data_IF_490603942809
#
_entry.id   IF_490603942809
#
_cell.length_a   1.000
_cell.length_b   1.000
_cell.length_c   1.000
_cell.angle_alpha   90.00
_cell.angle_beta   90.00
_cell.angle_gamma   90.00
#
_symmetry.space_group_name_H-M   'P 1'
#
loop_
_entity.id
_entity.type
_entity.pdbx_description
1 polymer ?
#
# COMPACT_ATOMS: atom_id res chain seq x y z
N UNK A 1 -18.61 33.40 39.03
CA UNK A 1 -19.45 32.53 37.49
C UNK A 1 -17.83 32.32 36.54
N UNK A 2 -17.68 30.99 36.31
CA UNK A 2 -16.46 30.46 35.81
C UNK A 2 -16.85 30.51 34.16
N UNK A 3 -16.28 31.11 33.50
CA UNK A 3 -16.59 30.88 32.34
C UNK A 3 -16.31 29.74 31.90
N UNK A 4 -16.72 28.81 30.92
CA UNK A 4 -17.04 27.62 30.59
C UNK A 4 -15.88 27.76 29.24
N UNK A 5 -14.98 27.37 29.21
CA UNK A 5 -13.91 27.09 28.18
C UNK A 5 -14.62 26.35 27.27
N UNK A 6 -14.80 27.00 26.02
CA UNK A 6 -15.75 26.66 25.01
C UNK A 6 -14.69 25.12 24.44
N UNK A 7 -15.60 24.70 24.45
CA UNK A 7 -14.73 22.89 24.18
C UNK A 7 -15.07 23.08 22.08
N UNK A 8 -13.30 22.81 21.87
CA UNK A 8 -13.38 23.12 20.82
C UNK A 8 -13.67 21.28 19.66
N UNK A 9 -14.00 21.61 18.42
CA UNK A 9 -14.35 20.99 17.42
C UNK A 9 -12.91 20.80 16.45
N UNK A 10 -12.33 19.23 16.39
CA UNK A 10 -11.33 19.06 15.00
C UNK A 10 -12.35 18.52 14.20
N UNK A 11 -12.00 19.33 13.07
CA UNK A 11 -12.37 18.87 11.48
C UNK A 11 -11.47 18.29 10.39
N UNK A 12 -11.54 17.74 9.25
CA UNK A 12 -11.27 17.48 7.95
C UNK A 12 -9.83 17.44 8.53
N UNK A 13 -9.26 16.64 9.06
CA UNK A 13 -7.43 16.30 9.10
C UNK A 13 -7.31 14.78 8.46
N UNK A 14 -6.52 14.84 7.91
CA UNK A 14 -6.15 13.46 7.46
C UNK A 14 -5.32 12.42 8.33
N UNK A 15 -4.64 13.01 9.33
CA UNK A 15 -4.12 12.66 10.67
C UNK A 15 -4.43 12.93 11.68
N UNK A 16 -4.79 12.60 13.24
CA UNK A 16 -4.72 13.45 14.34
C UNK A 16 -3.91 12.69 15.44
N UNK A 17 -2.82 12.92 15.39
CA UNK A 17 -2.05 12.52 16.69
C UNK A 17 -1.95 13.37 17.47
N UNK A 18 -3.05 12.54 18.82
CA UNK A 18 -2.82 12.34 19.77
C UNK A 18 -1.72 11.74 21.35
N UNK A 19 -0.81 11.54 20.97
CA UNK A 19 -0.18 10.96 21.90
C UNK A 19 0.52 11.79 22.52
N UNK A 20 0.82 13.32 22.50
CA UNK A 20 1.44 14.35 22.96
C UNK A 20 -0.03 14.62 23.89
N UNK A 21 -1.22 14.13 23.98
CA UNK A 21 -2.29 14.80 24.76
C UNK A 21 -2.03 14.41 26.14
N UNK A 22 -2.74 15.25 27.18
CA UNK A 22 -2.84 14.70 28.44
C UNK A 22 -4.65 14.85 28.56
N UNK A 23 -4.91 13.95 29.65
CA UNK A 23 -6.46 13.71 29.99
C UNK A 23 -7.25 15.11 29.79
N UNK A 24 -6.60 16.38 30.60
CA UNK A 24 -6.78 17.74 30.42
C UNK A 24 -6.96 17.93 29.38
N UNK A 25 -5.95 18.34 28.22
CA UNK A 25 -5.98 18.60 26.78
C UNK A 25 -6.98 18.18 25.58
N UNK A 26 -7.27 16.49 26.18
CA UNK A 26 -8.39 16.00 25.93
C UNK A 26 -9.76 16.13 25.81
N UNK A 27 -9.62 16.64 27.50
CA UNK A 27 -11.44 17.33 27.97
C UNK A 27 -11.31 18.62 27.57
N UNK A 28 -10.82 19.28 26.32
CA UNK A 28 -11.10 20.40 25.89
C UNK A 28 -11.80 20.11 24.37
N UNK A 29 -11.32 18.81 24.02
CA UNK A 29 -12.51 18.64 22.63
C UNK A 29 -13.59 18.37 22.81
N UNK A 30 -14.10 18.51 22.33
CA UNK A 30 -16.29 18.04 22.04
C UNK A 30 -16.14 17.12 21.26
N UNK A 31 -15.55 17.34 20.09
CA UNK A 31 -15.96 16.39 18.45
C UNK A 31 -14.97 16.20 17.77
N UNK A 32 -14.79 15.18 17.49
CA UNK A 32 -13.48 14.80 16.10
C UNK A 32 -14.32 14.43 14.85
N UNK A 33 -14.19 15.18 13.84
CA UNK A 33 -15.01 15.16 12.64
C UNK A 33 -14.92 14.90 11.77
N UNK A 34 -14.56 13.78 10.59
CA UNK A 34 -13.82 13.20 9.26
C UNK A 34 -12.59 13.78 9.62
N UNK A 35 -11.93 12.31 9.88
CA UNK A 35 -10.98 12.38 10.33
C UNK A 35 -10.19 10.46 9.37
N UNK A 36 -9.12 10.82 8.55
CA UNK A 36 -8.95 9.51 8.36
C UNK A 36 -8.21 8.34 9.26
N UNK A 37 -7.26 8.99 9.88
CA UNK A 37 -6.63 8.41 11.37
C UNK A 37 -6.26 8.92 12.36
N UNK A 38 -6.82 8.46 13.34
CA UNK A 38 -6.34 8.75 15.19
C UNK A 38 -5.15 8.11 15.13
N UNK A 39 -4.34 8.70 15.73
CA UNK A 39 -3.21 7.82 16.62
C UNK A 39 -3.19 8.38 17.64
N UNK A 40 -3.13 7.24 19.00
CA UNK A 40 -3.43 7.04 20.20
C UNK A 40 -1.82 6.76 21.13
N UNK A 41 -1.74 6.94 22.05
CA UNK A 41 -0.11 6.43 22.79
C UNK A 41 -0.65 4.88 23.18
N UNK A 42 0.01 4.35 23.33
CA UNK A 42 0.28 2.80 23.54
C UNK A 42 0.19 2.81 25.40
N UNK A 43 1.01 3.69 25.41
CA UNK A 43 1.13 3.61 26.80
C UNK A 43 0.56 4.92 27.90
N UNK A 44 -0.77 5.34 27.51
CA UNK A 44 -1.09 6.40 28.14
C UNK A 44 -1.69 6.22 29.96
N UNK A 45 -1.54 6.68 30.70
CA UNK A 45 -2.18 6.37 31.66
C UNK A 45 -3.20 6.49 31.96
N UNK A 46 -4.08 5.78 33.15
CA UNK A 46 -5.27 5.79 32.93
C UNK A 46 -6.62 6.57 32.34
N UNK A 47 -6.23 8.01 32.95
CA UNK A 47 -6.80 9.21 33.06
C UNK A 47 -7.22 9.59 31.61
N UNK A 48 -6.28 9.39 30.47
CA UNK A 48 -6.13 9.36 29.28
C UNK A 48 -6.99 8.79 28.49
N UNK A 49 -7.59 7.76 28.78
CA UNK A 49 -8.04 6.39 28.71
C UNK A 49 -9.82 6.81 28.75
N UNK A 50 -9.85 7.59 29.86
CA UNK A 50 -11.47 7.80 30.86
C UNK A 50 -11.24 9.08 29.99
N UNK A 51 -10.51 9.78 29.09
CA UNK A 51 -10.99 11.19 28.84
C UNK A 51 -10.96 11.02 27.52
N UNK A 52 -10.22 9.87 26.55
CA UNK A 52 -10.67 9.64 25.23
C UNK A 52 -11.92 10.00 24.70
N UNK A 53 -12.92 8.71 25.08
CA UNK A 53 -14.13 7.83 24.93
C UNK A 53 -15.13 9.07 24.80
N UNK A 54 -15.68 10.71 25.73
CA UNK A 54 -16.01 11.01 25.92
C UNK A 54 -15.77 12.38 25.04
N UNK A 55 -15.21 12.24 24.08
CA UNK A 55 -14.83 12.78 22.79
C UNK A 55 -16.10 12.05 21.68
N UNK A 56 -16.66 13.06 21.00
CA UNK A 56 -17.63 12.61 19.77
C UNK A 56 -17.16 12.36 18.95
N UNK A 57 -17.04 11.09 18.27
CA UNK A 57 -16.60 10.72 16.71
C UNK A 57 -17.35 10.86 15.77
N UNK A 58 -17.06 11.27 15.01
CA UNK A 58 -18.04 11.21 13.52
C UNK A 58 -17.11 11.30 12.07
N UNK A 59 -16.91 9.93 11.46
CA UNK A 59 -16.65 10.35 10.13
C UNK A 59 -14.91 9.44 10.29
N UNK A 60 -14.71 8.83 11.32
CA UNK A 60 -13.37 8.57 11.67
C UNK A 60 -13.32 6.94 11.05
N UNK A 61 -12.13 6.95 10.60
CA UNK A 61 -11.99 5.96 9.49
C UNK A 61 -11.22 4.87 10.65
N UNK A 62 -10.25 5.26 10.73
CA UNK A 62 -9.25 4.14 11.63
C UNK A 62 -8.26 4.60 13.05
N UNK A 63 -8.72 4.19 14.06
CA UNK A 63 -7.31 4.62 15.47
C UNK A 63 -6.05 3.53 15.24
N UNK A 64 -4.90 3.72 15.43
CA UNK A 64 -3.95 3.24 15.77
C UNK A 64 -3.28 3.64 17.48
N UNK A 65 -2.80 2.40 18.09
CA UNK A 65 -2.21 2.68 19.22
C UNK A 65 -0.87 2.67 18.87
N UNK A 66 0.19 3.65 18.92
CA UNK A 66 1.71 3.90 18.52
C UNK A 66 2.50 4.25 19.85
N UNK A 67 3.81 3.47 20.03
CA UNK A 67 4.52 4.35 21.07
C UNK A 67 4.61 5.70 20.79
N UNK A 68 5.19 6.37 22.36
CA UNK A 68 5.04 7.83 22.09
C UNK A 68 6.10 8.27 21.22
N UNK A 69 7.22 7.55 21.08
CA UNK A 69 8.70 7.52 19.89
C UNK A 69 8.07 7.27 18.35
N UNK A 70 7.07 6.32 18.02
CA UNK A 70 7.32 5.86 16.74
C UNK A 70 7.13 6.42 15.67
N UNK A 71 7.71 6.97 14.73
CA UNK A 71 7.29 7.89 13.30
C UNK A 71 6.32 7.06 12.54
N UNK A 72 5.58 8.09 11.67
CA UNK A 72 4.74 7.77 11.01
C UNK A 72 5.02 8.58 9.83
N UNK A 73 5.48 7.95 8.70
CA UNK A 73 6.08 8.01 7.28
C UNK A 73 5.07 7.85 6.61
N UNK A 74 5.34 8.91 5.32
CA UNK A 74 4.49 8.59 3.91
C UNK A 74 5.30 8.70 2.94
N UNK A 75 5.42 7.38 2.43
CA UNK A 75 5.72 6.98 0.68
C UNK A 75 4.70 7.25 0.12
N UNK A 76 4.76 8.40 -1.13
CA UNK A 76 4.55 8.90 -2.07
C UNK A 76 5.07 8.23 -3.56
N UNK A 77 4.25 7.67 -4.38
CA UNK A 77 4.54 7.86 -5.77
C UNK A 77 5.00 6.16 -5.94
N UNK A 78 6.08 6.03 -6.98
CA UNK A 78 6.66 4.34 -6.94
C UNK A 78 7.96 4.24 -6.91
N UNK A 79 7.99 3.09 -5.86
CA UNK A 79 9.50 2.37 -5.62
C UNK A 79 9.61 1.30 -4.86
N UNK A 80 11.05 0.93 -4.61
CA UNK A 80 11.16 -0.45 -3.86
C UNK A 80 11.73 -0.10 -2.38
N UNK A 81 10.73 -0.39 -1.44
CA UNK A 81 11.39 -0.38 0.14
C UNK A 81 11.69 -1.70 0.54
N UNK A 82 13.28 -1.44 1.21
CA UNK A 82 13.98 -1.72 1.66
C UNK A 82 14.44 -2.40 2.97
N UNK A 83 15.26 -3.14 3.58
CA UNK A 83 16.02 -2.17 4.77
C UNK A 83 16.29 -1.25 5.14
N UNK A 84 17.13 -0.74 3.89
CA UNK A 84 17.77 0.62 4.26
C UNK A 84 17.03 1.78 4.32
N UNK A 85 15.57 1.38 3.35
CA UNK A 85 14.52 2.68 3.70
C UNK A 85 13.54 2.60 4.30
N UNK A 86 13.26 1.58 5.03
CA UNK A 86 12.13 0.94 6.18
C UNK A 86 12.65 0.32 7.34
N UNK A 87 11.80 1.32 8.71
CA UNK A 87 12.93 1.45 9.77
C UNK A 87 11.79 0.43 10.84
N UNK A 88 12.04 -0.25 11.58
CA UNK A 88 11.33 -1.24 12.79
C UNK A 88 10.31 -0.21 13.43
N UNK A 89 9.53 -0.80 14.06
CA UNK A 89 8.18 0.06 14.69
C UNK A 89 7.60 1.32 14.50
N UNK A 90 7.73 2.02 13.62
CA UNK A 90 7.39 2.95 12.52
C UNK A 90 5.88 2.61 11.61
N UNK A 91 4.52 3.33 11.57
CA UNK A 91 4.00 3.18 11.05
C UNK A 91 4.04 4.14 9.44
N UNK A 92 4.17 3.16 8.07
CA UNK A 92 4.47 3.53 6.81
C UNK A 92 3.28 3.93 6.02
N UNK A 93 3.19 4.57 5.36
CA UNK A 93 1.38 5.23 4.71
C UNK A 93 2.10 5.13 3.34
N UNK A 94 2.11 4.10 1.97
CA UNK A 94 2.37 3.81 1.30
C UNK A 94 1.35 4.23 0.34
N UNK A 95 1.69 6.03 -0.53
CA UNK A 95 0.62 6.03 -1.52
C UNK A 95 1.08 5.63 -2.51
N UNK A 96 0.51 5.11 -3.85
CA UNK A 96 0.86 4.91 -5.35
C UNK A 96 1.57 3.17 -5.37
N UNK A 97 2.55 2.57 -5.68
CA UNK A 97 2.81 1.07 -6.17
C UNK A 97 4.21 1.17 -5.34
N UNK A 98 4.31 0.10 -4.47
CA UNK A 98 5.77 0.07 -3.16
C UNK A 98 6.16 -1.38 -4.22
N UNK A 99 7.22 -2.11 -4.16
CA UNK A 99 7.74 -3.35 -4.32
C UNK A 99 8.65 -3.79 -2.62
N UNK A 100 7.94 -4.26 -1.62
CA UNK A 100 8.72 -4.90 -0.51
C UNK A 100 9.52 -6.08 -0.50
N UNK A 101 10.54 -5.82 -0.65
CA UNK A 101 11.69 -6.57 -1.08
C UNK A 101 13.35 -7.02 0.01
N UNK A 102 14.03 -7.79 -0.06
CA UNK A 102 14.96 -7.31 0.83
C UNK A 102 15.10 -7.22 2.27
N UNK A 103 13.93 -7.27 2.55
CA UNK A 103 13.67 -7.09 4.62
C UNK A 103 14.40 -7.41 5.47
N UNK A 104 15.35 -7.31 5.93
CA UNK A 104 15.62 -8.43 7.33
C UNK A 104 14.85 -9.04 8.34
N UNK A 105 15.25 -10.26 8.43
CA UNK A 105 14.14 -11.26 8.88
C UNK A 105 13.62 -10.35 10.50
N UNK A 106 14.06 -9.71 11.08
CA UNK A 106 13.76 -9.07 12.47
C UNK A 106 12.62 -7.98 12.19
N UNK A 107 13.18 -7.31 10.62
CA UNK A 107 11.83 -6.21 10.35
C UNK A 107 10.78 -6.56 9.92
N UNK A 108 9.94 -6.47 10.25
CA UNK A 108 8.36 -5.96 9.86
C UNK A 108 7.64 -4.97 10.37
N UNK A 109 7.38 -3.82 8.90
CA UNK A 109 7.14 -2.56 8.99
C UNK A 109 5.62 -2.78 8.94
N UNK A 110 5.28 -2.01 10.13
CA UNK A 110 3.19 -1.94 9.85
C UNK A 110 3.33 -0.92 8.67
N UNK A 111 2.13 -1.36 7.71
CA UNK A 111 1.95 -0.53 6.58
C UNK A 111 0.48 -0.32 6.57
N UNK A 112 0.30 1.07 6.38
CA UNK A 112 -1.64 0.75 4.91
C UNK A 112 -1.21 1.24 3.60
N UNK A 113 -1.32 0.92 2.75
CA UNK A 113 -1.12 0.51 1.36
C UNK A 113 -2.45 1.80 0.73
N UNK A 114 -2.32 2.36 0.12
CA UNK A 114 -3.21 3.52 -0.86
C UNK A 114 -2.91 3.08 -2.10
N UNK A 115 -3.26 2.19 -2.87
CA UNK A 115 -2.70 2.05 -4.15
C UNK A 115 -2.13 0.33 -4.38
N UNK A 116 -0.79 -0.04 -4.58
CA UNK A 116 -0.27 -1.29 -5.06
C UNK A 116 0.59 -1.90 -4.49
N UNK A 117 0.80 -2.41 -3.18
CA UNK A 117 1.81 -3.16 -2.77
C UNK A 117 2.17 -4.68 -3.36
N UNK A 118 3.51 -4.67 -4.26
CA UNK A 118 3.94 -6.12 -4.54
C UNK A 118 5.07 -6.48 -2.90
N UNK A 119 4.72 -7.70 -2.60
CA UNK A 119 5.81 -8.22 -1.21
C UNK A 119 6.22 -9.30 -1.96
N UNK A 120 7.22 -9.34 -1.94
CA UNK A 120 8.54 -10.72 -1.71
C UNK A 120 8.62 -11.60 -1.39
N UNK A 121 7.47 -13.06 -1.56
CA UNK A 121 7.77 -13.98 -0.70
C UNK A 121 9.06 -14.33 0.64
N UNK A 122 8.68 -14.18 1.35
CA UNK A 122 9.09 -14.57 2.66
C UNK A 122 9.78 -13.05 3.61
N UNK A 123 9.52 -12.03 2.94
CA UNK A 123 9.13 -10.68 3.60
C UNK A 123 7.99 -10.87 4.63
N UNK A 124 8.59 -9.96 5.52
CA UNK A 124 7.58 -9.52 6.48
C UNK A 124 7.04 -8.41 6.52
N UNK A 125 5.67 -7.93 6.43
CA UNK A 125 5.19 -7.06 6.42
C UNK A 125 3.72 -6.92 7.07
N UNK A 126 3.46 -5.97 8.07
CA UNK A 126 2.20 -6.15 8.60
C UNK A 126 1.16 -4.93 8.07
N UNK A 127 0.26 -5.63 7.24
CA UNK A 127 -0.13 -5.11 6.90
C UNK A 127 -2.03 -4.16 7.62
N UNK A 128 -1.89 -3.03 8.10
CA UNK A 128 -2.99 -2.22 9.13
C UNK A 128 -4.42 -2.02 8.09
N UNK A 129 -4.04 -1.70 7.29
CA UNK A 129 -5.04 -1.18 5.97
C UNK A 129 -4.75 -1.21 4.82
N UNK A 130 -5.67 -1.54 3.38
CA UNK A 130 -5.69 -1.87 2.27
C UNK A 130 -6.56 -1.20 1.55
N UNK A 131 -6.10 -0.30 0.95
CA UNK A 131 -7.13 0.83 0.13
C UNK A 131 -6.67 0.14 -1.53
N UNK A 132 -6.49 -0.77 -2.23
CA UNK A 132 -6.02 -1.06 -3.45
C UNK A 132 -6.29 -2.63 -3.35
N UNK A 133 -4.60 -2.82 -3.52
CA UNK A 133 -4.04 -4.48 -4.02
C UNK A 133 -3.02 -4.26 -3.26
N UNK A 134 -2.91 -5.55 -2.53
CA UNK A 134 -1.50 -5.84 -1.76
C UNK A 134 -1.65 -7.66 -2.35
N UNK A 135 -0.31 -7.93 -3.10
CA UNK A 135 0.17 -8.86 -3.68
C UNK A 135 1.67 -10.20 -3.24
N UNK A 136 1.70 -10.97 -2.85
CA UNK A 136 2.73 -11.81 -2.66
C UNK A 136 2.86 -12.08 -4.09
N UNK A 137 4.74 -11.88 -4.42
CA UNK A 137 5.17 -12.97 -5.67
C UNK A 137 6.67 -13.20 -5.11
N UNK A 138 7.07 -14.10 -6.07
CA UNK A 138 8.58 -14.77 -6.03
C UNK A 138 9.09 -13.94 -7.13
N UNK A 139 10.33 -13.30 -6.88
CA UNK A 139 10.93 -12.84 -7.78
C UNK A 139 12.26 -12.60 -7.16
N UNK A 140 13.19 -12.36 -8.28
CA UNK A 140 15.05 -12.12 -8.11
C UNK A 140 14.98 -10.68 -8.40
N UNK A 141 14.28 -10.30 -9.85
CA UNK A 141 14.52 -9.04 -10.07
C UNK A 141 13.38 -8.47 -10.22
N UNK A 142 13.15 -6.94 -10.29
CA UNK A 142 11.40 -6.54 -10.71
C UNK A 142 11.94 -5.02 -11.33
N UNK A 143 11.75 -4.79 -12.41
CA UNK A 143 11.06 -3.29 -13.17
C UNK A 143 9.64 -3.00 -13.13
N UNK A 144 9.48 -1.47 -12.40
CA UNK A 144 8.57 -1.33 -11.85
C UNK A 144 7.63 -0.26 -12.81
N UNK A 145 6.89 -0.19 -12.98
CA UNK A 145 5.88 0.95 -13.62
C UNK A 145 4.82 1.44 -12.72
N UNK A 146 4.97 2.77 -12.42
CA UNK A 146 3.62 3.40 -11.71
C UNK A 146 2.23 3.24 -11.98
N UNK A 147 1.75 2.99 -13.35
CA UNK A 147 0.22 3.08 -13.62
C UNK A 147 0.72 1.74 -14.59
N UNK A 148 0.98 1.64 -16.02
CA UNK A 148 0.97 0.96 -17.24
C UNK A 148 2.21 0.73 -17.57
N UNK A 149 2.31 -0.57 -18.54
CA UNK A 149 3.35 -0.72 -19.09
C UNK A 149 3.12 -1.62 -20.43
N UNK A 150 3.43 -1.60 -21.59
CA UNK A 150 3.25 -1.92 -22.82
C UNK A 150 4.62 -2.80 -23.02
N UNK A 151 4.37 -4.50 -23.35
CA UNK A 151 5.13 -5.36 -23.28
C UNK A 151 4.70 -5.71 -24.92
N UNK A 152 5.93 -5.60 -25.42
CA UNK A 152 6.42 -6.17 -27.24
C UNK A 152 7.60 -7.44 -26.88
N UNK A 153 7.53 -7.82 -27.98
CA UNK A 153 8.59 -8.89 -28.86
C UNK A 153 9.76 -7.47 -28.49
N UNK A 154 10.25 -6.35 -29.08
CA UNK A 154 11.45 -5.44 -28.76
C UNK A 154 11.51 -5.27 -27.25
N UNK A 155 10.67 -5.09 -26.66
CA UNK A 155 10.90 -5.11 -25.24
C UNK A 155 11.72 -6.02 -24.43
N UNK A 156 11.17 -7.41 -24.64
CA UNK A 156 11.65 -8.09 -24.49
C UNK A 156 12.77 -8.64 -25.33
N UNK A 157 13.13 -8.34 -26.06
CA UNK A 157 14.62 -8.70 -26.67
C UNK A 157 15.26 -8.10 -25.65
N UNK A 158 15.07 -7.07 -25.03
CA UNK A 158 16.00 -6.24 -24.38
C UNK A 158 16.06 -6.45 -22.50
N UNK A 159 14.81 -7.13 -22.28
CA UNK A 159 14.58 -7.50 -21.14
C UNK A 159 14.73 -8.69 -20.61
N UNK A 160 15.07 -9.46 -19.64
CA UNK A 160 15.22 -11.43 -19.55
C UNK A 160 15.27 -11.09 -18.15
N UNK A 161 14.69 -12.46 -17.69
CA UNK A 161 14.97 -12.74 -15.72
C UNK A 161 14.64 -12.09 -14.99
N UNK A 162 13.54 -10.99 -15.48
CA UNK A 162 12.52 -10.43 -14.57
C UNK A 162 11.02 -9.83 -14.20
N UNK A 163 10.50 -9.88 -13.41
CA UNK A 163 9.28 -9.47 -12.67
C UNK A 163 9.36 -8.44 -13.22
N UNK A 164 8.15 -8.38 -14.05
CA UNK A 164 7.29 -6.58 -14.62
C UNK A 164 6.12 -6.47 -13.82
N UNK A 165 6.47 -5.22 -12.92
CA UNK A 165 5.68 -4.99 -12.04
C UNK A 165 4.92 -3.46 -12.60
N UNK A 166 3.51 -3.42 -12.48
CA UNK A 166 3.18 -2.21 -12.82
C UNK A 166 1.69 -1.97 -11.99
N UNK A 167 1.88 -0.98 -11.24
CA UNK A 167 0.70 -0.45 -10.54
C UNK A 167 -1.01 -0.37 -10.57
N UNK A 168 -1.35 -0.64 -12.15
CA UNK A 168 -2.65 -0.86 -12.63
C UNK A 168 -2.49 -1.89 -13.62
N UNK A 169 -2.11 -1.89 -14.81
CA UNK A 169 -2.41 -2.12 -16.25
C UNK A 169 -0.69 -2.61 -16.72
N UNK A 170 -1.08 -4.00 -17.24
CA UNK A 170 0.32 -4.66 -18.09
C UNK A 170 -0.70 -4.98 -19.09
N UNK A 171 0.34 -4.67 -20.84
CA UNK A 171 -0.70 -5.10 -22.20
C UNK A 171 0.95 -5.64 -22.88
N UNK A 172 0.33 -7.15 -23.07
CA UNK A 172 1.62 -7.68 -24.13
C UNK A 172 -0.06 -7.30 -25.31
N UNK A 173 1.21 -7.45 -26.38
CA UNK A 173 0.48 -7.20 -27.80
C UNK A 173 0.79 -8.15 -28.37
N UNK A 174 0.36 -8.82 -29.34
CA UNK A 174 -0.06 -9.36 -30.25
C UNK A 174 1.63 -10.15 -30.97
N UNK A 175 2.50 -9.51 -30.90
CA UNK A 175 3.78 -10.28 -31.25
C UNK A 175 4.26 -10.74 -29.70
N UNK A 176 3.97 -10.85 -28.57
CA UNK A 176 4.41 -11.60 -27.87
C UNK A 176 3.97 -12.81 -27.71
N UNK A 177 5.18 -14.35 -27.67
CA UNK A 177 4.32 -15.32 -27.67
C UNK A 177 5.01 -16.17 -26.47
N UNK A 178 4.36 -17.81 -26.12
CA UNK A 178 4.71 -18.44 -25.16
C UNK A 178 6.05 -18.58 -24.78
N UNK A 179 6.41 -18.77 -26.14
CA UNK A 179 8.18 -19.64 -26.06
C UNK A 179 8.96 -18.23 -25.59
N UNK A 180 8.59 -16.24 -26.44
CA UNK A 180 9.54 -15.54 -25.86
C UNK A 180 9.52 -15.44 -24.26
N UNK A 181 8.43 -15.43 -23.81
CA UNK A 181 8.38 -15.13 -22.15
C UNK A 181 8.67 -16.78 -21.68
N UNK A 182 8.74 -17.53 -21.55
CA UNK A 182 9.50 -18.40 -21.56
C UNK A 182 10.71 -18.66 -21.62
N UNK A 183 11.67 -18.38 -22.92
CA UNK A 183 13.28 -18.04 -23.22
C UNK A 183 13.71 -16.46 -22.45
N UNK A 184 12.65 -15.75 -22.17
CA UNK A 184 13.09 -14.86 -21.58
C UNK A 184 12.88 -15.17 -19.97
N UNK A 185 12.57 -15.74 -19.26
CA UNK A 185 12.12 -16.25 -18.22
C UNK A 185 11.43 -14.98 -17.05
N UNK A 186 10.15 -14.24 -17.91
CA UNK A 186 9.57 -13.24 -17.55
C UNK A 186 7.94 -14.11 -16.32
N UNK A 187 8.03 -12.99 -15.66
CA UNK A 187 6.59 -12.63 -14.62
C UNK A 187 6.26 -11.27 -14.39
N UNK A 188 5.06 -11.27 -14.47
CA UNK A 188 4.11 -9.88 -14.09
C UNK A 188 3.61 -9.86 -12.79
N UNK A 189 3.29 -8.91 -12.56
CA UNK A 189 2.76 -8.57 -11.09
C UNK A 189 1.69 -6.80 -11.91
N UNK A 190 0.62 -7.61 -11.56
CA UNK A 190 -0.21 -5.81 -12.07
C UNK A 190 -1.35 -5.63 -10.76
N UNK A 191 -1.22 -4.64 -10.16
CA UNK A 191 -2.32 -3.93 -9.21
C UNK A 191 -3.54 -4.20 -9.70
N UNK A 192 -4.21 -4.07 -10.74
CA UNK A 192 -5.15 -4.38 -11.78
C UNK A 192 -5.60 -5.39 -12.85
N UNK A 193 -5.02 -5.40 -13.26
CA UNK A 193 -5.02 -6.13 -14.29
C UNK A 193 -3.88 -6.10 -15.77
N UNK A 194 -4.11 -7.39 -16.49
CA UNK A 194 -3.34 -7.87 -17.60
C UNK A 194 -4.19 -8.38 -18.90
N UNK A 195 -3.65 -7.63 -19.86
CA UNK A 195 -4.25 -8.08 -21.27
C UNK A 195 -3.01 -8.69 -21.94
N UNK A 196 -3.66 -9.84 -22.48
CA UNK A 196 -2.42 -10.08 -23.59
C UNK A 196 -3.59 -10.83 -24.28
N UNK A 197 -3.14 -11.15 -25.98
CA UNK A 197 -3.17 -12.13 -26.36
C UNK A 197 -3.85 -13.53 -26.08
N UNK A 198 -4.88 -13.83 -26.97
CA UNK A 198 -6.06 -15.25 -26.32
C UNK A 198 -5.34 -16.41 -26.18
N UNK A 199 -4.10 -16.27 -27.38
CA UNK A 199 -3.41 -17.32 -27.70
C UNK A 199 -2.54 -18.02 -26.54
N UNK A 200 -2.10 -16.81 -25.53
CA UNK A 200 -1.10 -16.97 -24.70
C UNK A 200 -1.45 -17.17 -23.22
N UNK A 201 -3.14 -16.52 -23.10
CA UNK A 201 -3.81 -16.60 -22.11
C UNK A 201 -3.64 -17.12 -20.56
N UNK A 202 -3.74 -18.46 -20.97
CA UNK A 202 -3.55 -19.43 -20.06
C UNK A 202 -2.24 -19.34 -19.21
N UNK A 203 -1.65 -18.87 -20.35
CA UNK A 203 0.30 -18.80 -19.94
C UNK A 203 0.38 -17.72 -19.34
N UNK A 204 -0.16 -16.86 -19.82
CA UNK A 204 0.11 -15.62 -18.96
C UNK A 204 -1.08 -15.43 -17.62
N UNK A 205 -2.12 -16.40 -17.36
CA UNK A 205 -2.29 -16.15 -16.30
C UNK A 205 -1.59 -17.49 -15.01
N UNK A 206 -0.60 -18.38 -15.71
CA UNK A 206 0.10 -18.68 -14.60
C UNK A 206 1.43 -18.71 -14.66
N UNK A 207 1.65 -17.11 -14.63
CA UNK A 207 3.22 -16.61 -14.56
C UNK A 207 2.51 -14.94 -13.78
N UNK A 208 1.14 -14.93 -13.94
CA UNK A 208 0.87 -13.42 -13.13
C UNK A 208 0.07 -13.65 -11.98
N UNK A 209 0.58 -12.71 -11.00
CA UNK A 209 -0.49 -12.09 -10.01
C UNK A 209 -1.02 -10.78 -10.35
N UNK A 210 -1.91 -11.28 -10.17
CA UNK A 210 -2.89 -9.93 -10.68
C UNK A 210 -3.93 -9.46 -9.21
N UNK A 211 -4.58 -8.20 -9.02
CA UNK A 211 -5.08 -7.95 -8.13
C UNK A 211 -6.60 -7.89 -8.77
N UNK A 212 -6.67 -8.08 -9.88
CA UNK A 212 -8.26 -8.41 -10.13
C UNK A 212 -8.10 -9.23 -11.35
N UNK A 213 -8.11 -9.41 -12.35
CA UNK A 213 -8.05 -10.25 -13.50
C UNK A 213 -7.12 -10.22 -14.77
N UNK A 214 -6.23 -11.30 -15.14
CA UNK A 214 -5.90 -11.57 -16.54
C UNK A 214 -7.64 -11.43 -17.41
N UNK A 215 -6.88 -10.77 -18.83
CA UNK A 215 -8.39 -10.77 -19.53
C UNK A 215 -7.22 -11.03 -20.77
N UNK A 216 -8.26 -10.60 -22.09
CA UNK A 216 -7.88 -10.67 -23.65
C UNK A 216 -7.99 -9.73 -24.16
N UNK A 217 -6.78 -9.51 -25.43
CA UNK A 217 -7.21 -8.03 -25.87
C UNK A 217 -8.46 -8.04 -26.74
N UNK A 218 -9.09 -9.39 -27.48
CA UNK A 218 -10.28 -8.88 -28.05
C UNK A 218 -11.18 -8.67 -26.70
N UNK A 219 -11.24 -8.86 -24.94
CA UNK A 219 -12.20 -8.88 -24.67
C UNK A 219 -12.39 -7.45 -23.87
N UNK A 220 -11.33 -7.15 -24.17
CA UNK A 220 -11.19 -5.81 -23.38
C UNK A 220 -11.38 -4.65 -24.20
N UNK A 221 -12.76 -3.80 -23.70
CA UNK A 221 -12.99 -2.93 -23.95
C UNK A 221 -12.19 -1.66 -23.47
N UNK A 222 -11.24 -1.76 -23.30
CA UNK A 222 -10.20 -0.73 -22.54
C UNK A 222 -8.88 0.09 -23.51
N UNK A 223 -9.17 0.17 -24.46
CA UNK A 223 -8.34 0.39 -25.02
C UNK A 223 -7.49 2.36 -24.75
N UNK A 224 -7.97 2.81 -23.71
CA UNK A 224 -7.81 3.73 -22.23
C UNK A 224 -7.24 3.52 -21.24
#
# INVERSE_FOLDING_TARGET
MFLKKSKRTIRNTTMLDLRNYTAEGLSEIDAIENAAMIILPSDAPPAFYDAFPKIKLKNVTNTYMLPAKASVNTFNGCGELTGDTVKNGDVLICNGTVIFHDLPDDVCPKVIINGTAVIQKGVNVDILECNGSAVTAEFTEAKLYPNKVEVSADYLSIVRDVTIVAGNKIILDDSVTKELLIERNIRFVAGNKVVCPKVIYGFVTAISTVGNKVDTIENSNDRD
#
